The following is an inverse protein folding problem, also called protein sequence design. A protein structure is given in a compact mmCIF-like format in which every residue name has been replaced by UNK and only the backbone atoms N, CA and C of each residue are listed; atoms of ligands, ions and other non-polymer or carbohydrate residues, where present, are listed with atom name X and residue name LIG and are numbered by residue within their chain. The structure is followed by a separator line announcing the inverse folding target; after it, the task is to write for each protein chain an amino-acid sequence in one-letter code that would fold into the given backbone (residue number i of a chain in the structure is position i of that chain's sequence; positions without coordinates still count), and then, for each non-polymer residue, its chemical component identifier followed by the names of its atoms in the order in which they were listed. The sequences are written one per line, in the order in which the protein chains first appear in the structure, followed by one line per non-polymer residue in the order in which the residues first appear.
data_IF_981867180709
#
_entry.id   IF_981867180709
#
_cell.length_a   1.000
_cell.length_b   1.000
_cell.length_c   1.000
_cell.angle_alpha   90.00
_cell.angle_beta   90.00
_cell.angle_gamma   90.00
#
_symmetry.space_group_name_H-M   'P 1'
#
loop_
_entity.id
_entity.type
_entity.pdbx_description
1 polymer ?
#
# COMPACT_ATOMS: atom_id res chain seq x y z
N UNK A 1 -15.03 -16.11 9.43
CA UNK A 1 -14.99 -14.76 9.18
C UNK A 1 -13.81 -14.53 8.21
N UNK A 2 -13.81 -13.66 7.13
CA UNK A 2 -12.62 -13.49 6.44
C UNK A 2 -11.35 -13.09 7.49
N UNK A 3 -10.33 -13.46 7.40
CA UNK A 3 -9.22 -12.44 8.01
C UNK A 3 -9.24 -11.10 7.19
N UNK A 4 -8.71 -10.41 8.41
CA UNK A 4 -8.69 -8.81 7.74
C UNK A 4 -7.46 -8.58 6.65
N UNK A 5 -7.07 -9.38 6.40
CA UNK A 5 -5.54 -9.26 4.98
C UNK A 5 -6.39 -9.92 4.17
N UNK A 6 -7.26 -10.93 4.32
CA UNK A 6 -7.50 -11.42 2.82
C UNK A 6 -8.54 -10.47 1.99
N UNK A 7 -9.99 -9.87 2.90
CA UNK A 7 -10.56 -8.09 1.69
C UNK A 7 -9.65 -7.39 1.76
N UNK A 8 -8.45 -6.92 2.71
CA UNK A 8 -7.36 -6.12 1.98
C UNK A 8 -6.75 -6.55 0.75
N UNK A 9 -6.08 -7.70 0.52
CA UNK A 9 -5.47 -8.27 -0.34
C UNK A 9 -7.10 -8.07 -1.73
N UNK A 10 -7.54 -8.60 -1.64
CA UNK A 10 -8.86 -8.06 -2.90
C UNK A 10 -8.78 -6.78 -3.40
N UNK A 11 -8.80 -5.89 -1.90
CA UNK A 11 -8.87 -4.52 -2.27
C UNK A 11 -7.56 -4.06 -3.05
N UNK A 12 -6.59 -4.54 -2.48
CA UNK A 12 -5.20 -4.39 -2.90
C UNK A 12 -5.18 -4.61 -4.87
N UNK A 13 -5.65 -6.29 -5.00
CA UNK A 13 -5.46 -6.38 -6.56
C UNK A 13 -6.55 -5.36 -7.05
N UNK A 14 -8.09 -5.24 -6.73
CA UNK A 14 -8.71 -4.84 -7.43
C UNK A 14 -8.18 -3.38 -7.76
N UNK A 15 -7.56 -2.28 -7.02
CA UNK A 15 -6.82 -1.12 -7.24
C UNK A 15 -5.76 -1.37 -8.23
N UNK A 16 -4.81 -2.30 -7.69
CA UNK A 16 -3.51 -2.57 -8.94
C UNK A 16 -4.61 -2.57 -10.48
N UNK A 17 -5.41 -3.36 -10.33
CA UNK A 17 -5.97 -3.39 -12.02
C UNK A 17 -6.77 -2.32 -12.10
N UNK A 18 -7.53 -1.63 -11.17
CA UNK A 18 -8.19 -0.01 -11.85
C UNK A 18 -7.20 1.31 -12.20
N UNK A 19 -5.34 0.65 -12.09
CA UNK A 19 -4.26 1.24 -12.30
C UNK A 19 -4.38 2.66 -11.00
N UNK A 20 -5.43 2.43 -9.80
CA UNK A 20 -5.03 3.48 -8.85
C UNK A 20 -3.96 3.66 -8.01
N UNK A 21 -2.98 1.83 -8.14
CA UNK A 21 -2.33 1.58 -7.51
C UNK A 21 -1.21 1.33 -8.73
N UNK A 22 -0.13 1.87 -8.34
CA UNK A 22 0.82 1.74 -9.27
C UNK A 22 1.51 -0.20 -9.54
N UNK A 23 1.40 -0.61 -10.23
CA UNK A 23 2.16 -1.73 -10.75
C UNK A 23 3.67 -2.08 -10.73
N UNK A 24 4.03 -0.67 -10.80
CA UNK A 24 5.44 -0.65 -11.14
C UNK A 24 6.63 -0.77 -9.61
N UNK A 25 7.41 -1.25 -9.91
CA UNK A 25 8.95 -1.00 -8.73
C UNK A 25 8.78 1.11 -7.98
N UNK A 26 8.48 0.61 -7.03
CA UNK A 26 8.52 2.11 -5.90
C UNK A 26 9.60 2.05 -6.26
N UNK A 27 10.25 3.32 -6.61
CA UNK A 27 11.48 3.84 -6.57
C UNK A 27 12.16 4.36 -5.42
N UNK A 28 11.46 4.50 -4.61
CA UNK A 28 11.52 4.92 -3.23
C UNK A 28 10.66 4.79 -2.73
N UNK A 29 11.19 4.37 -1.12
CA UNK A 29 10.39 3.92 0.02
C UNK A 29 10.59 4.56 1.43
N UNK A 30 10.07 5.24 2.59
CA UNK A 30 10.08 5.62 3.88
C UNK A 30 9.00 5.77 4.34
N UNK A 31 9.72 5.29 5.69
CA UNK A 31 8.69 4.88 6.84
C UNK A 31 8.97 6.17 7.62
N UNK A 32 7.48 7.04 7.71
CA UNK A 32 7.57 8.07 8.49
C UNK A 32 5.90 8.28 9.39
N UNK A 33 6.20 8.87 10.54
CA UNK A 33 4.89 9.32 11.37
C UNK A 33 4.26 9.48 10.49
N UNK A 34 2.62 8.93 10.75
CA UNK A 34 1.10 9.49 9.77
C UNK A 34 1.06 10.56 11.05
N UNK A 35 0.60 11.67 10.15
CA UNK A 35 -0.24 12.63 10.63
C UNK A 35 -1.54 12.52 10.32
N UNK A 36 -2.42 11.55 9.89
CA UNK A 36 -3.77 11.90 9.52
C UNK A 36 -4.13 11.08 7.72
N UNK A 37 -3.27 10.93 7.34
CA UNK A 37 -3.16 10.52 5.46
C UNK A 37 -4.20 9.41 5.63
N UNK A 38 -4.67 9.20 4.51
CA UNK A 38 -5.36 8.20 4.13
C UNK A 38 -4.98 7.17 3.20
N UNK A 39 -4.56 6.10 3.66
CA UNK A 39 -4.36 4.90 2.79
C UNK A 39 -4.65 4.35 1.67
N UNK A 40 -3.92 4.66 0.89
CA UNK A 40 -4.56 4.40 -0.86
C UNK A 40 -5.07 3.20 -0.61
N UNK A 41 -4.42 2.32 -0.26
CA UNK A 41 -4.91 0.53 -0.51
C UNK A 41 -6.19 0.47 0.26
N UNK A 42 -6.39 0.75 1.55
CA UNK A 42 -7.48 0.43 2.33
C UNK A 42 -8.17 1.66 2.93
N UNK A 43 -7.85 2.99 1.89
CA UNK A 43 -8.92 3.97 1.91
C UNK A 43 -9.44 4.36 3.53
N UNK A 44 -8.14 3.85 4.32
CA UNK A 44 -8.49 4.03 6.03
C UNK A 44 -7.29 5.22 6.36
N UNK A 45 -7.71 5.81 7.69
CA UNK A 45 -7.16 6.48 8.16
C UNK A 45 -5.77 6.18 9.07
N UNK A 46 -4.93 6.12 8.44
CA UNK A 46 -3.27 6.00 9.38
C UNK A 46 -3.33 7.21 10.39
N UNK A 47 -3.74 6.55 11.62
CA UNK A 47 -3.51 7.32 13.00
C UNK A 47 -1.93 8.30 12.99
N UNK A 48 -1.72 8.64 13.80
CA UNK A 48 -0.41 9.53 14.26
C UNK A 48 0.11 8.52 14.88
N UNK A 49 -0.15 7.38 15.61
CA UNK A 49 0.44 6.39 16.41
C UNK A 49 0.82 5.21 15.23
N UNK A 50 0.89 5.16 13.85
CA UNK A 50 1.16 4.35 13.51
C UNK A 50 2.35 5.05 12.30
N UNK A 51 2.73 4.05 11.54
CA UNK A 51 3.93 4.48 10.46
C UNK A 51 3.06 4.01 8.92
N UNK A 52 3.38 5.62 8.16
CA UNK A 52 2.87 5.69 7.11
C UNK A 52 4.36 5.48 6.09
N UNK A 53 3.85 3.84 5.15
CA UNK A 53 5.14 3.68 4.15
C UNK A 53 4.60 4.75 3.03
N UNK A 54 5.70 6.11 2.73
CA UNK A 54 5.19 6.73 1.45
C UNK A 54 6.39 6.08 0.77
N UNK A 55 6.19 6.12 -0.53
CA UNK A 55 6.15 5.61 -1.75
C UNK A 55 5.74 6.17 -2.84
N UNK A 56 7.23 6.54 -3.96
CA UNK A 56 7.00 7.41 -5.28
C UNK A 56 7.43 6.35 -5.87
N UNK A 57 6.35 6.37 -7.17
CA UNK A 57 6.74 5.84 -8.36
C UNK A 57 7.47 6.51 -9.16
N UNK A 58 8.13 5.90 -10.16
CA UNK A 58 8.84 7.35 -11.11
C UNK A 58 8.11 7.91 -11.57
N UNK A 59 8.75 9.44 -11.30
CA UNK A 59 7.67 10.32 -12.38
C UNK A 59 6.06 10.65 -11.41
N UNK A 60 6.18 9.66 -10.36
CA UNK A 60 4.48 9.42 -10.25
C UNK A 60 4.17 10.41 -8.39
N UNK A 61 2.80 10.55 -8.16
CA UNK A 61 2.87 11.30 -7.08
C UNK A 61 3.28 10.45 -5.46
N UNK A 62 3.64 11.22 -4.33
CA UNK A 62 3.86 10.14 -3.34
C UNK A 62 2.05 9.48 -3.40
N UNK A 63 2.50 8.12 -2.93
CA UNK A 63 1.61 7.15 -2.38
C UNK A 63 1.64 6.90 -1.29
N UNK A 64 0.50 6.88 -0.03
CA UNK A 64 0.59 6.59 1.31
C UNK A 64 0.11 5.21 1.86
N UNK A 65 1.08 4.36 2.17
CA UNK A 65 0.10 3.24 3.13
C UNK A 65 0.33 2.68 4.56
N UNK A 66 -0.29 2.13 5.19
CA UNK A 66 -0.09 1.40 5.88
C UNK A 66 1.37 0.41 5.92
N UNK A 67 2.11 0.43 7.46
CA UNK A 67 3.00 -0.44 6.92
C UNK A 67 2.45 -2.12 6.60
N UNK A 68 1.79 -2.16 7.27
CA UNK A 68 0.86 -4.05 6.66
C UNK A 68 0.60 -3.95 5.50
N UNK A 69 -0.40 -2.90 4.69
CA UNK A 69 -0.74 -2.45 3.48
C UNK A 69 0.47 -3.05 2.38
N UNK A 70 1.22 -2.00 3.02
CA UNK A 70 2.69 -1.99 1.77
C UNK A 70 3.17 -3.34 1.64
N UNK A 71 3.45 -4.08 3.20
CA UNK A 71 3.99 -5.73 3.20
C UNK A 71 2.96 -6.45 2.14
N UNK A 72 1.65 -6.31 2.50
CA UNK A 72 0.82 -7.54 1.45
C UNK A 72 1.10 -7.26 0.03
N UNK A 73 0.82 -5.65 -0.39
CA UNK A 73 0.98 -5.11 -1.93
C UNK A 73 2.07 -5.76 -2.28
N UNK A 74 3.36 -5.41 -1.32
CA UNK A 74 4.39 -5.74 -2.19
C UNK A 74 4.47 -7.72 -2.20
N UNK A 75 3.66 -8.40 -1.28
CA UNK A 75 3.79 -9.89 -1.56
C UNK A 75 2.51 -10.42 -2.58
N UNK A 76 2.13 -10.00 -2.91
CA UNK A 76 0.81 -9.75 -4.05
C UNK A 76 1.55 -9.05 -5.59
N UNK A 77 2.75 -8.74 -5.42
CA UNK A 77 3.43 -8.12 -6.36
C UNK A 77 4.29 -9.02 -7.12
N UNK A 78 5.34 -10.00 -5.71
CA UNK A 78 6.05 -10.60 -5.84
C UNK A 78 5.71 -11.95 -5.43
N UNK A 79 4.53 -12.03 -5.56
CA UNK A 79 4.51 -13.78 -5.30
C UNK A 79 5.70 -14.88 -5.50
N UNK A 80 6.21 -15.11 -4.21
CA UNK A 80 7.79 -16.42 -4.27
C UNK A 80 7.35 -17.04 -5.23
N UNK A 81 8.00 -17.21 -6.17
CA UNK A 81 8.06 -18.26 -7.03
C UNK A 81 7.89 -17.57 -8.60
N UNK A 82 9.47 -17.17 -9.03
CA UNK A 82 9.56 -16.54 -10.30
C UNK A 82 11.11 -17.13 -10.14
#
# INVERSE_FOLDING_TARGET
MPEPDEGLRLLIRAKLVDGRLPPEQMARVWARPANGETCVACETTITRAQLVMESVADGGPPTQFHTRCFALWQAERNPPGR
#
